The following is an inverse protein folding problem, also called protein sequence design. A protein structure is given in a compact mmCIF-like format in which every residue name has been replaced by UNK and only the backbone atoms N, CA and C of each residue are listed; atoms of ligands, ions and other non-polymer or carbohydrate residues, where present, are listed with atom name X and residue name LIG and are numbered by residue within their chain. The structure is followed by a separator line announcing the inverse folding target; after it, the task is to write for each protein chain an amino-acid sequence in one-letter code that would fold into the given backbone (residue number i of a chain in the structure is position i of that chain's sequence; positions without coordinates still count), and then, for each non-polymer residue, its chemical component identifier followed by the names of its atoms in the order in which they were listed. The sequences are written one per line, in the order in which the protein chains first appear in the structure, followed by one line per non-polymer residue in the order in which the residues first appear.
data_IF_269602946749
#
_entry.id   IF_269602946749
#
_cell.length_a   1.000
_cell.length_b   1.000
_cell.length_c   1.000
_cell.angle_alpha   90.00
_cell.angle_beta   90.00
_cell.angle_gamma   90.00
#
_symmetry.space_group_name_H-M   'P 1'
#
loop_
_entity.id
_entity.type
_entity.pdbx_description
1 polymer ?
#
# COMPACT_ATOMS: atom_id res chain seq x y z
N UNK A 1 3.33 0.76 -8.18
CA UNK A 1 3.41 -0.07 -7.41
C UNK A 1 2.17 -1.07 -6.85
N UNK A 2 2.28 -2.20 -7.35
CA UNK A 2 1.20 -3.18 -6.92
C UNK A 2 1.39 -4.45 -6.57
N UNK A 3 1.62 -4.28 -5.25
CA UNK A 3 1.87 -5.44 -4.25
C UNK A 3 0.58 -6.40 -3.72
N UNK A 4 1.08 -7.34 -3.45
CA UNK A 4 0.60 -8.10 -2.77
C UNK A 4 0.33 -8.66 -1.07
N UNK A 5 -0.76 -7.75 -0.65
CA UNK A 5 -0.67 -7.49 0.99
C UNK A 5 -1.36 -8.98 1.92
N UNK A 6 -0.14 -9.17 2.70
CA UNK A 6 -0.80 -10.78 3.47
C UNK A 6 -1.93 -10.25 4.57
N UNK A 7 -2.68 -10.95 4.68
CA UNK A 7 -4.13 -10.37 5.09
C UNK A 7 -3.90 -11.73 6.52
N UNK A 8 -4.81 -11.04 8.02
CA UNK A 8 -4.50 -11.80 9.32
C UNK A 8 -4.78 -13.28 9.33
N UNK A 9 -5.37 -13.87 8.48
CA UNK A 9 -5.74 -15.06 8.04
C UNK A 9 -4.50 -15.80 6.89
N UNK A 10 -3.40 -15.21 6.71
CA UNK A 10 -2.63 -15.67 5.43
C UNK A 10 -3.16 -15.61 4.34
N UNK A 11 -3.88 -15.24 4.06
CA UNK A 11 -4.33 -14.73 2.45
C UNK A 11 -3.74 -13.28 1.75
N UNK A 12 -3.14 -13.97 0.62
CA UNK A 12 -2.76 -12.95 0.00
C UNK A 12 -3.45 -11.89 -0.89
N UNK A 13 -3.67 -10.61 -1.21
CA UNK A 13 -4.59 -9.97 -1.42
C UNK A 13 -3.89 -8.77 -2.19
N UNK A 14 -4.12 -8.80 -3.60
CA UNK A 14 -3.73 -7.45 -4.48
C UNK A 14 -5.15 -6.54 -4.70
N UNK A 15 -5.06 -5.70 -4.32
CA UNK A 15 -5.77 -4.15 -4.07
C UNK A 15 -5.70 -3.53 -5.14
N UNK A 16 -4.74 -3.06 -6.11
CA UNK A 16 -4.89 -2.46 -7.85
C UNK A 16 -4.98 -2.69 -8.80
N UNK A 17 -5.35 -3.16 -9.74
CA UNK A 17 -5.11 -3.18 -11.02
C UNK A 17 -4.34 -2.19 -12.16
N UNK A 18 -3.57 -3.44 -12.91
CA UNK A 18 -2.38 -3.01 -13.59
C UNK A 18 -2.56 -1.92 -14.68
N UNK A 19 -3.86 -2.32 -14.70
CA UNK A 19 -4.48 -1.65 -16.18
C UNK A 19 -5.58 -0.27 -15.92
N UNK A 20 -5.27 0.21 -14.16
CA UNK A 20 -5.76 1.76 -13.56
C UNK A 20 -4.74 2.34 -13.45
N UNK A 21 -5.12 4.21 -13.23
CA UNK A 21 -3.92 4.33 -12.97
C UNK A 21 -4.27 5.33 -11.67
N UNK A 22 -3.37 5.38 -10.70
CA UNK A 22 -3.62 5.75 -9.27
C UNK A 22 -3.05 7.23 -8.95
N UNK A 23 -3.65 7.72 -8.22
CA UNK A 23 -3.18 8.59 -7.79
C UNK A 23 -1.93 8.07 -6.61
N UNK A 24 -0.57 8.88 -6.41
CA UNK A 24 -0.24 8.26 -5.43
C UNK A 24 1.21 9.17 -4.81
N UNK A 25 1.95 8.66 -3.72
CA UNK A 25 3.07 9.27 -3.19
C UNK A 25 3.66 8.05 -2.46
N UNK A 26 4.86 8.34 -1.78
CA UNK A 26 5.70 7.53 -1.21
C UNK A 26 6.49 8.42 -0.68
N UNK A 27 6.25 8.24 1.05
CA UNK A 27 6.72 8.91 2.48
C UNK A 27 7.82 8.21 2.85
N UNK A 28 8.94 8.68 3.13
CA UNK A 28 9.86 8.23 4.24
C UNK A 28 8.99 8.16 5.70
N UNK A 29 9.58 6.85 6.17
CA UNK A 29 9.29 7.03 7.65
C UNK A 29 10.05 8.19 8.93
N UNK A 30 9.62 9.36 9.43
CA UNK A 30 10.53 10.52 9.88
C UNK A 30 10.84 9.67 11.08
N UNK A 31 9.99 8.66 11.71
CA UNK A 31 10.67 7.94 12.97
C UNK A 31 11.99 6.69 12.73
N UNK A 32 12.51 7.16 11.42
CA UNK A 32 13.96 6.30 11.33
C UNK A 32 13.88 4.45 11.03
N UNK A 33 12.86 4.42 10.91
CA UNK A 33 12.78 2.67 10.39
C UNK A 33 13.03 2.56 8.83
N UNK A 34 13.49 1.41 8.45
CA UNK A 34 13.35 1.11 7.04
C UNK A 34 12.68 0.92 5.77
N UNK A 35 11.25 1.41 6.53
CA UNK A 35 10.13 1.08 6.06
C UNK A 35 9.30 2.51 5.32
N UNK A 36 9.06 2.93 4.17
CA UNK A 36 8.19 3.72 3.93
C UNK A 36 6.90 3.73 3.67
N UNK A 37 6.11 4.63 3.52
CA UNK A 37 4.58 4.73 3.42
C UNK A 37 4.41 4.98 2.04
N UNK A 38 3.24 3.82 1.24
CA UNK A 38 2.70 3.98 0.18
C UNK A 38 1.27 4.76 0.37
N UNK A 39 0.99 5.94 0.10
CA UNK A 39 -0.41 6.30 0.14
C UNK A 39 -0.96 6.28 -1.80
N UNK A 40 -1.85 5.96 -1.96
CA UNK A 40 -2.79 5.26 -3.14
C UNK A 40 -4.00 5.75 -3.53
N UNK A 41 -4.68 5.85 -4.23
CA UNK A 41 -6.29 6.48 -4.32
C UNK A 41 -6.81 6.41 -5.63
N UNK A 42 -8.17 6.13 -5.71
CA UNK A 42 -8.43 6.76 -6.93
C UNK A 42 -9.87 7.32 -6.54
N UNK A 43 -11.28 7.42 -7.37
CA UNK A 43 -12.09 8.41 -7.24
C UNK A 43 -13.15 6.81 -5.73
N UNK A 44 -12.87 5.85 -6.10
CA UNK A 44 -13.57 5.03 -5.04
C UNK A 44 -13.08 4.79 -3.71
N UNK A 45 -12.02 4.80 -3.68
CA UNK A 45 -11.05 4.71 -2.14
C UNK A 45 -9.30 4.89 -2.69
N UNK A 46 -9.37 5.01 -0.93
CA UNK A 46 -7.99 5.07 -0.18
C UNK A 46 -6.81 4.06 0.03
N UNK A 47 -5.68 4.05 -0.37
CA UNK A 47 -5.19 3.07 0.40
C UNK A 47 -3.75 3.42 0.82
N UNK A 48 -3.78 2.86 1.95
CA UNK A 48 -2.60 3.82 2.94
C UNK A 48 -1.86 2.09 3.30
N UNK A 49 -0.59 1.91 2.85
CA UNK A 49 0.34 0.93 3.20
C UNK A 49 1.73 1.01 4.13
N UNK A 50 2.26 0.36 4.56
CA UNK A 50 3.82 0.64 4.89
C UNK A 50 5.02 -1.09 4.12
N UNK A 51 6.06 -0.97 3.69
CA UNK A 51 6.71 -1.81 3.24
C UNK A 51 7.92 -0.93 3.29
N UNK A 52 9.12 -2.38 3.48
CA UNK A 52 10.26 -1.86 3.26
C UNK A 52 11.45 -1.82 1.69
N UNK A 53 12.30 -1.38 1.80
CA UNK A 53 12.83 -0.65 0.37
C UNK A 53 12.70 -1.86 -0.93
N UNK A 54 12.16 -1.26 -2.03
CA UNK A 54 11.71 -2.25 -3.34
C UNK A 54 10.21 -2.99 -3.12
N UNK A 55 9.37 -2.20 -2.03
CA UNK A 55 8.14 -2.82 -1.96
C UNK A 55 7.87 -3.97 -1.00
N UNK A 56 9.20 -4.30 -0.29
CA UNK A 56 9.13 -5.42 0.46
C UNK A 56 8.40 -5.63 1.82
N UNK A 57 8.00 -7.00 1.92
CA UNK A 57 7.21 -7.26 2.82
C UNK A 57 5.81 -6.08 2.98
N UNK A 58 4.84 -6.10 2.14
CA UNK A 58 4.25 -4.30 1.86
C UNK A 58 2.80 -4.88 3.54
N UNK A 59 2.45 -4.11 4.07
CA UNK A 59 1.48 -4.64 4.98
C UNK A 59 0.50 -3.19 4.74
N UNK A 60 -0.76 -3.56 4.47
CA UNK A 60 -1.86 -2.85 4.65
C UNK A 60 -2.35 -1.97 6.32
N UNK A 61 -2.08 -0.42 6.19
CA UNK A 61 -2.58 0.15 7.20
C UNK A 61 -3.72 0.07 7.28
N UNK A 62 -4.42 0.95 6.06
CA UNK A 62 -5.85 1.14 5.80
C UNK A 62 -6.20 1.27 4.12
N UNK A 63 -7.39 0.31 4.34
CA UNK A 63 -8.21 0.43 2.88
C UNK A 63 -9.71 1.09 3.26
N UNK A 64 -9.92 2.44 2.37
CA UNK A 64 -11.06 2.96 2.84
C UNK A 64 -11.77 3.07 1.40
N UNK A 65 -13.38 2.92 1.20
CA UNK A 65 -13.89 3.13 0.30
C UNK A 65 -14.96 4.64 0.74
N UNK A 66 -15.17 4.98 -0.33
CA UNK A 66 -16.13 6.22 0.19
C UNK A 66 -17.16 5.95 0.98
#
# INVERSE_FOLDING_TARGET
MNLEYRLPNGEKVKFLDDRKTYLGNQLECEFGGDRYFGVLADMDFILISTYEAQGKDPELIIYKKR
#
